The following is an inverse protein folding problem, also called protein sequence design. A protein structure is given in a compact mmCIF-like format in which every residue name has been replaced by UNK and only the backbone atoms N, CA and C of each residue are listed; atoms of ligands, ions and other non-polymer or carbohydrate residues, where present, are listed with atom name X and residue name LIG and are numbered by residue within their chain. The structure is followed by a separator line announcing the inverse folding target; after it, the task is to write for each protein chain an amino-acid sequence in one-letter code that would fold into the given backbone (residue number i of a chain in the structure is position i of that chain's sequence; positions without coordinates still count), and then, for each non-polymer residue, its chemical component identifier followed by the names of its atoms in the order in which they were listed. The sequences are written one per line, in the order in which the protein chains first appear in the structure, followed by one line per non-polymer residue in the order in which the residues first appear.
data_IF_987600286954
#
_entry.id   IF_987600286954
#
_cell.length_a   1.000
_cell.length_b   1.000
_cell.length_c   1.000
_cell.angle_alpha   90.00
_cell.angle_beta   90.00
_cell.angle_gamma   90.00
#
_symmetry.space_group_name_H-M   'P 1'
#
loop_
_entity.id
_entity.type
_entity.pdbx_description
1 polymer ?
#
# COMPACT_ATOMS: atom_id res chain seq x y z
N UNK A 1 -28.01 63.43 36.23
CA UNK A 1 -29.20 63.67 36.41
C UNK A 1 -29.96 63.21 35.14
N UNK A 2 -30.92 62.42 36.24
CA UNK A 2 -32.01 61.97 34.87
C UNK A 2 -32.18 62.67 33.59
N UNK A 3 -32.77 61.50 32.31
CA UNK A 3 -33.98 61.50 31.72
C UNK A 3 -33.63 60.04 30.64
N UNK A 4 -34.90 59.36 30.75
CA UNK A 4 -35.43 58.65 29.59
C UNK A 4 -36.08 59.61 28.71
N UNK A 5 -36.71 58.66 27.25
CA UNK A 5 -38.06 59.23 26.61
C UNK A 5 -37.66 59.11 25.54
N UNK A 6 -37.59 58.07 24.22
CA UNK A 6 -38.66 57.43 23.70
C UNK A 6 -38.94 57.75 22.39
N UNK A 7 -39.31 57.08 21.71
CA UNK A 7 -40.11 57.11 20.40
C UNK A 7 -39.90 57.65 18.97
N UNK A 8 -40.42 57.31 18.26
CA UNK A 8 -41.53 56.31 17.35
C UNK A 8 -41.77 56.06 15.81
N UNK A 9 -41.85 55.90 14.88
CA UNK A 9 -42.46 55.94 13.77
C UNK A 9 -42.09 55.66 12.24
N UNK A 10 -41.98 54.03 11.83
CA UNK A 10 -42.97 53.74 10.68
C UNK A 10 -42.65 54.62 9.38
N UNK A 11 -42.70 53.81 8.33
CA UNK A 11 -43.23 53.00 7.35
C UNK A 11 -42.92 52.36 6.27
N UNK A 12 -42.78 51.12 5.82
CA UNK A 12 -43.21 50.88 4.27
C UNK A 12 -42.30 49.15 4.33
N UNK A 13 -43.09 47.78 4.77
CA UNK A 13 -44.37 47.42 4.42
C UNK A 13 -43.39 46.37 3.07
N UNK A 14 -43.20 45.15 3.26
CA UNK A 14 -43.67 43.79 1.79
C UNK A 14 -43.42 42.78 2.80
N UNK A 15 -45.14 41.98 2.71
CA UNK A 15 -45.49 40.96 2.85
C UNK A 15 -44.99 40.19 1.97
N UNK A 16 -43.56 38.86 1.65
CA UNK A 16 -43.82 37.66 1.31
C UNK A 16 -44.29 36.49 1.20
N UNK A 17 -45.41 36.10 0.74
CA UNK A 17 -46.18 34.58 0.72
C UNK A 17 -45.58 33.44 0.52
N UNK A 18 -45.48 32.31 1.46
CA UNK A 18 -45.31 31.18 1.36
C UNK A 18 -45.51 30.52 -0.32
N UNK A 19 -44.63 30.45 -1.01
CA UNK A 19 -44.70 29.29 -2.17
C UNK A 19 -44.88 27.91 -2.13
N UNK A 20 -46.09 27.36 -1.66
CA UNK A 20 -46.62 25.75 -2.04
C UNK A 20 -45.51 24.55 -2.94
N UNK A 21 -44.93 25.42 -3.63
CA UNK A 21 -44.70 25.00 -4.92
C UNK A 21 -42.71 24.55 -4.38
N UNK A 22 -42.12 24.95 -3.53
CA UNK A 22 -40.58 24.43 -2.84
C UNK A 22 -41.11 22.97 -2.55
N UNK A 23 -42.38 22.97 -1.61
CA UNK A 23 -41.91 21.82 -0.82
C UNK A 23 -42.66 20.78 -1.76
N UNK A 24 -43.17 20.91 -2.54
CA UNK A 24 -43.70 19.38 -3.23
C UNK A 24 -42.33 19.01 -4.16
N UNK A 25 -42.06 19.91 -5.09
CA UNK A 25 -40.63 19.34 -5.51
C UNK A 25 -39.56 18.39 -4.89
N UNK A 26 -39.13 18.90 -3.40
CA UNK A 26 -38.20 18.12 -2.67
C UNK A 26 -39.35 16.94 -2.24
N UNK A 27 -40.47 16.69 -1.82
CA UNK A 27 -40.75 15.54 -1.58
C UNK A 27 -40.94 14.62 -2.40
N UNK A 28 -41.26 14.74 -4.54
CA UNK A 28 -40.99 13.81 -5.37
C UNK A 28 -39.68 13.85 -5.74
N UNK A 29 -38.66 14.30 -5.28
CA UNK A 29 -37.32 14.20 -5.13
C UNK A 29 -36.67 12.90 -3.90
N UNK A 30 -37.37 13.14 -3.39
CA UNK A 30 -37.05 11.76 -2.50
C UNK A 30 -37.84 10.78 -2.75
N UNK A 31 -39.04 10.48 -2.72
CA UNK A 31 -39.65 9.60 -3.04
C UNK A 31 -38.75 8.69 -4.92
N UNK A 32 -38.25 9.53 -5.36
CA UNK A 32 -37.50 9.37 -6.96
C UNK A 32 -36.74 8.27 -6.27
N UNK A 33 -35.55 8.71 -5.45
CA UNK A 33 -34.87 8.14 -4.80
C UNK A 33 -34.91 7.03 -3.89
N UNK A 34 -35.78 6.71 -3.34
CA UNK A 34 -36.33 5.70 -2.31
C UNK A 34 -37.02 4.92 -4.16
N UNK A 35 -37.41 5.09 -4.77
CA UNK A 35 -38.11 4.23 -5.81
C UNK A 35 -36.98 3.68 -6.56
N UNK A 36 -35.84 4.66 -6.89
CA UNK A 36 -34.87 3.87 -7.55
C UNK A 36 -34.03 3.01 -6.73
N UNK A 37 -33.49 3.22 -5.91
CA UNK A 37 -33.12 2.07 -4.71
C UNK A 37 -33.97 0.61 -4.56
N UNK A 38 -35.08 0.57 -4.83
CA UNK A 38 -35.90 -0.56 -4.51
C UNK A 38 -35.70 -1.19 -5.88
N UNK A 39 -35.82 -0.76 -7.37
CA UNK A 39 -35.92 -1.12 -8.32
C UNK A 39 -34.05 -1.93 -8.36
N UNK A 40 -33.86 -1.33 -8.09
CA UNK A 40 -31.89 -1.73 -8.46
C UNK A 40 -31.54 -3.19 -7.51
N UNK A 41 -32.13 -2.97 -6.46
CA UNK A 41 -32.27 -4.13 -5.28
C UNK A 41 -33.02 -5.14 -5.67
N UNK A 42 -34.09 -5.39 -7.00
CA UNK A 42 -34.59 -6.46 -7.27
C UNK A 42 -34.28 -7.35 -8.67
N UNK A 43 -32.84 -6.89 -9.01
CA UNK A 43 -32.16 -7.37 -10.07
C UNK A 43 -31.69 -9.31 -9.93
N UNK A 44 -32.26 -9.93 -10.72
CA UNK A 44 -31.29 -11.32 -10.17
C UNK A 44 -30.52 -11.74 -10.55
N UNK A 45 -29.41 -12.41 -9.74
CA UNK A 45 -28.06 -12.94 -9.73
C UNK A 45 -27.99 -13.48 -10.75
N UNK A 46 -27.26 -13.55 -12.12
CA UNK A 46 -27.05 -15.04 -12.77
C UNK A 46 -25.67 -15.20 -11.77
N UNK A 47 -25.60 -16.57 -11.63
CA UNK A 47 -24.86 -17.26 -11.32
C UNK A 47 -23.65 -17.68 -12.69
N UNK A 48 -22.54 -17.17 -12.77
CA UNK A 48 -21.65 -17.63 -13.71
C UNK A 48 -20.92 -19.24 -12.75
N UNK A 49 -21.03 -20.53 -13.86
CA UNK A 49 -20.07 -21.76 -13.65
C UNK A 49 -18.77 -21.48 -14.11
N UNK A 50 -17.80 -21.44 -13.18
CA UNK A 50 -16.38 -21.75 -13.16
C UNK A 50 -15.96 -23.22 -13.39
N UNK A 51 -16.25 -23.67 -14.28
CA UNK A 51 -15.61 -24.59 -14.84
C UNK A 51 -15.25 -25.10 -16.43
N UNK A 52 -14.19 -25.02 -16.39
CA UNK A 52 -13.14 -25.29 -17.73
C UNK A 52 -12.22 -23.91 -17.93
N UNK A 53 -11.00 -23.95 -17.39
CA UNK A 53 -9.64 -23.53 -18.38
C UNK A 53 -8.65 -24.81 -18.15
N UNK A 54 -8.75 -25.23 -19.18
CA UNK A 54 -7.50 -26.01 -20.06
C UNK A 54 -6.33 -25.60 -19.42
N UNK A 55 -5.27 -26.51 -19.09
CA UNK A 55 -4.09 -26.34 -19.23
C UNK A 55 -3.49 -26.94 -20.65
N UNK A 56 -2.32 -25.44 -20.66
CA UNK A 56 -1.84 -26.01 -22.08
C UNK A 56 -0.58 -26.39 -21.67
N UNK A 57 -0.22 -27.92 -21.27
CA UNK A 57 0.86 -27.97 -21.55
C UNK A 57 1.74 -28.09 -23.50
N UNK A 58 3.31 -27.77 -22.91
CA UNK A 58 3.50 -27.48 -23.89
C UNK A 58 5.27 -28.81 -23.54
N UNK A 59 5.59 -29.80 -24.40
CA UNK A 59 5.53 -30.72 -24.75
C UNK A 59 7.54 -30.73 -24.94
N UNK A 60 8.78 -30.97 -24.56
CA UNK A 60 10.09 -31.14 -24.91
C UNK A 60 9.85 -32.48 -25.66
N UNK A 61 10.72 -32.62 -27.21
CA UNK A 61 11.21 -33.14 -28.18
C UNK A 61 12.50 -32.90 -28.64
N UNK A 62 13.20 -33.85 -28.11
CA UNK A 62 14.90 -34.08 -28.68
C UNK A 62 14.99 -34.50 -29.94
N UNK A 63 15.96 -33.97 -31.04
CA UNK A 63 16.58 -34.99 -31.65
C UNK A 63 17.93 -33.93 -32.35
N UNK A 64 19.01 -34.75 -32.29
CA UNK A 64 20.51 -34.55 -32.45
C UNK A 64 20.97 -34.62 -33.66
N UNK A 65 22.06 -33.42 -34.12
CA UNK A 65 23.57 -33.87 -34.40
C UNK A 65 24.00 -34.12 -35.92
N UNK A 66 25.09 -33.75 -36.46
CA UNK A 66 26.12 -32.54 -36.13
C UNK A 66 26.57 -31.96 -37.54
N UNK A 67 27.08 -30.72 -36.82
CA UNK A 67 28.71 -30.09 -37.30
C UNK A 67 29.10 -30.22 -39.11
N UNK A 68 29.43 -28.77 -39.18
CA UNK A 68 30.80 -28.72 -40.09
C UNK A 68 30.99 -27.14 -40.37
N UNK A 69 31.75 -26.32 -40.18
CA UNK A 69 32.68 -24.95 -40.39
C UNK A 69 32.33 -23.95 -41.92
N UNK A 70 32.37 -22.69 -41.31
CA UNK A 70 33.29 -22.14 -42.41
C UNK A 70 33.54 -20.74 -41.69
N UNK A 71 34.52 -20.41 -41.65
CA UNK A 71 34.98 -18.61 -41.20
C UNK A 71 34.75 -17.68 -41.49
N UNK A 72 34.34 -16.56 -41.57
CA UNK A 72 35.20 -14.94 -42.28
C UNK A 72 34.40 -14.26 -41.00
N UNK A 73 35.67 -13.21 -40.82
CA UNK A 73 35.87 -12.15 -40.60
C UNK A 73 34.69 -10.90 -40.58
N UNK A 74 34.05 -10.15 -39.84
CA UNK A 74 34.07 -8.78 -39.85
C UNK A 74 33.82 -7.89 -38.49
N UNK A 75 34.64 -7.33 -38.50
CA UNK A 75 34.58 -6.39 -37.01
C UNK A 75 33.57 -4.98 -37.19
N UNK A 76 32.36 -5.11 -36.30
CA UNK A 76 32.34 -3.77 -35.72
C UNK A 76 31.44 -4.34 -34.10
N UNK A 77 32.21 -2.97 -33.25
CA UNK A 77 31.63 -2.38 -31.77
C UNK A 77 30.75 -3.03 -31.58
N UNK A 78 30.55 -3.83 -30.23
CA UNK A 78 29.75 -3.51 -29.24
C UNK A 78 30.20 -3.21 -27.94
N UNK A 79 30.14 -2.01 -27.27
CA UNK A 79 30.05 -2.13 -25.96
C UNK A 79 29.14 -2.09 -25.01
N UNK A 80 29.62 -3.33 -24.56
CA UNK A 80 28.43 -3.70 -22.98
C UNK A 80 28.71 -4.94 -22.23
N UNK A 81 29.61 -4.07 -20.84
CA UNK A 81 29.96 -4.83 -19.69
C UNK A 81 29.09 -4.33 -18.74
N UNK A 82 28.34 -3.39 -19.00
CA UNK A 82 28.36 -2.60 -17.19
C UNK A 82 27.00 -2.57 -17.03
N UNK A 83 25.60 -3.68 -17.61
CA UNK A 83 24.24 -4.20 -17.80
C UNK A 83 24.33 -5.09 -16.14
N UNK A 84 25.32 -6.37 -17.00
CA UNK A 84 25.55 -7.25 -16.16
C UNK A 84 25.88 -7.48 -14.83
N UNK A 85 27.11 -6.58 -14.29
CA UNK A 85 28.22 -5.96 -13.31
C UNK A 85 26.82 -5.54 -12.40
N UNK A 86 26.64 -4.61 -12.98
CA UNK A 86 25.31 -3.81 -11.83
C UNK A 86 24.19 -4.67 -11.91
N UNK A 87 23.75 -5.55 -12.50
CA UNK A 87 22.88 -6.68 -11.98
C UNK A 87 23.12 -7.77 -11.23
N UNK A 88 24.01 -8.21 -11.15
CA UNK A 88 25.00 -9.39 -10.30
C UNK A 88 25.07 -8.37 -9.10
N UNK A 89 25.96 -7.42 -9.06
CA UNK A 89 25.83 -6.23 -7.77
C UNK A 89 25.05 -6.00 -7.01
N UNK A 90 23.39 -5.60 -7.87
CA UNK A 90 22.50 -6.02 -7.23
C UNK A 90 21.71 -7.53 -6.05
N UNK A 91 22.07 -8.62 -7.01
CA UNK A 91 22.07 -9.79 -6.83
C UNK A 91 22.86 -10.54 -5.51
N UNK A 92 23.67 -9.88 -5.04
CA UNK A 92 24.70 -10.42 -4.31
C UNK A 92 24.37 -9.43 -3.17
N UNK A 93 24.00 -8.00 -2.99
CA UNK A 93 23.61 -7.38 -1.67
C UNK A 93 22.25 -7.62 -1.03
N UNK A 94 21.38 -8.75 -1.90
CA UNK A 94 20.19 -9.16 -1.34
C UNK A 94 19.58 -10.37 -0.90
N UNK A 95 21.06 -11.16 -1.13
CA UNK A 95 21.22 -12.85 -0.03
C UNK A 95 21.14 -12.74 1.68
N UNK A 96 21.29 -11.15 2.07
CA UNK A 96 20.88 -10.94 3.50
C UNK A 96 20.02 -11.05 4.36
N UNK A 97 20.19 -12.25 5.25
CA UNK A 97 18.96 -12.58 6.14
C UNK A 97 18.89 -11.32 6.92
N UNK A 98 17.29 -11.01 7.10
CA UNK A 98 16.59 -9.82 7.24
C UNK A 98 17.29 -9.39 8.75
N UNK A 99 18.21 -8.16 8.25
CA UNK A 99 19.15 -7.35 9.08
C UNK A 99 18.58 -7.38 10.61
N UNK A 100 17.22 -7.25 10.51
CA UNK A 100 16.05 -6.49 12.01
C UNK A 100 15.35 -7.66 12.48
N UNK A 101 16.30 -9.22 12.03
CA UNK A 101 15.70 -10.02 13.25
C UNK A 101 16.97 -10.19 14.51
N UNK A 102 16.66 -10.85 15.53
CA UNK A 102 17.07 -10.62 16.75
C UNK A 102 17.47 -11.80 16.58
N UNK A 103 18.72 -12.28 17.37
CA UNK A 103 19.44 -13.92 17.35
C UNK A 103 18.08 -14.25 18.13
N UNK A 104 17.85 -15.71 18.23
CA UNK A 104 17.38 -16.11 18.83
C UNK A 104 17.95 -16.96 20.36
N UNK A 105 17.32 -16.59 21.47
CA UNK A 105 18.19 -16.82 22.91
C UNK A 105 18.80 -15.70 23.58
N UNK A 106 18.79 -14.87 22.44
CA UNK A 106 19.38 -14.04 23.39
C UNK A 106 19.24 -12.98 24.02
N UNK A 107 19.82 -12.75 25.69
CA UNK A 107 19.65 -12.30 26.43
C UNK A 107 19.22 -10.84 26.04
N UNK A 108 18.51 -9.57 26.93
CA UNK A 108 18.37 -8.39 26.62
C UNK A 108 20.10 -7.87 26.33
N UNK A 109 21.25 -7.79 27.08
CA UNK A 109 22.16 -7.68 26.94
C UNK A 109 23.01 -7.69 25.69
N UNK A 110 23.40 -9.06 25.48
CA UNK A 110 23.43 -9.83 23.99
C UNK A 110 22.71 -8.81 22.80
N UNK A 111 21.70 -8.85 22.39
CA UNK A 111 20.64 -8.30 21.64
C UNK A 111 21.09 -6.78 21.89
N UNK A 112 21.13 -6.13 22.89
CA UNK A 112 21.39 -4.52 22.78
C UNK A 112 22.85 -4.67 22.04
N UNK A 113 23.73 -4.96 22.65
CA UNK A 113 25.19 -5.08 21.32
C UNK A 113 24.92 -5.55 20.08
N UNK A 114 24.23 -6.62 19.91
CA UNK A 114 23.89 -6.93 18.40
C UNK A 114 23.29 -5.75 17.56
N UNK A 115 22.62 -5.26 18.59
CA UNK A 115 21.61 -4.73 17.91
C UNK A 115 22.55 -3.29 17.61
N UNK A 116 23.25 -3.08 18.53
CA UNK A 116 24.57 -1.26 17.97
C UNK A 116 25.40 -1.50 17.09
N UNK A 117 25.53 -2.95 16.65
CA UNK A 117 26.36 -3.58 15.39
C UNK A 117 25.93 -3.29 14.37
N UNK A 118 24.36 -3.54 14.37
CA UNK A 118 23.63 -3.58 13.26
C UNK A 118 22.78 -2.02 12.34
N UNK A 119 22.72 -1.38 13.68
CA UNK A 119 22.28 0.26 13.37
C UNK A 119 22.77 0.70 12.52
N UNK A 120 23.92 1.05 12.41
CA UNK A 120 24.60 1.53 11.16
C UNK A 120 24.30 1.11 9.55
N UNK A 121 23.82 -0.43 9.72
CA UNK A 121 23.77 -1.04 8.31
C UNK A 121 21.99 -0.41 8.16
N UNK A 122 21.32 -0.17 8.91
CA UNK A 122 19.65 0.00 9.38
C UNK A 122 19.72 1.45 8.44
N UNK A 123 19.20 1.16 6.95
CA UNK A 123 18.78 2.69 6.04
C UNK A 123 17.75 3.42 6.81
N UNK A 124 16.60 2.09 6.66
CA UNK A 124 15.36 2.98 7.27
C UNK A 124 14.95 3.50 8.24
N UNK A 125 16.19 3.75 9.35
CA UNK A 125 15.92 4.56 10.36
C UNK A 125 16.49 6.22 9.93
N UNK A 126 17.19 6.49 8.86
CA UNK A 126 18.10 7.15 8.42
C UNK A 126 17.41 8.15 7.48
N UNK A 127 17.06 9.52 7.50
CA UNK A 127 17.01 10.02 6.15
C UNK A 127 17.77 10.78 5.41
N UNK A 128 17.79 9.59 4.03
CA UNK A 128 18.64 9.84 2.69
C UNK A 128 18.08 10.70 1.82
N UNK A 129 19.32 10.82 1.15
CA UNK A 129 18.76 11.76 -0.36
C UNK A 129 17.57 10.84 -1.16
N UNK A 130 17.36 9.71 -0.74
CA UNK A 130 15.51 9.10 -1.71
C UNK A 130 14.58 9.39 -1.19
N UNK A 131 14.42 9.53 0.85
CA UNK A 131 13.56 9.30 1.55
C UNK A 131 13.45 10.70 2.05
N UNK A 132 14.31 11.58 2.14
CA UNK A 132 13.84 12.85 1.91
C UNK A 132 13.05 13.52 0.85
N UNK A 133 12.65 12.84 -0.36
CA UNK A 133 11.63 12.88 -1.54
C UNK A 133 10.34 12.68 -1.31
N UNK A 134 10.32 11.56 0.16
CA UNK A 134 9.00 10.95 0.28
C UNK A 134 7.78 11.77 0.02
N UNK A 135 7.94 12.88 1.10
CA UNK A 135 6.69 13.73 1.41
C UNK A 135 6.44 14.50 0.17
N UNK A 136 7.26 14.84 -0.80
CA UNK A 136 6.68 15.63 -2.22
C UNK A 136 6.22 14.38 -3.11
N UNK A 137 6.76 12.94 -3.05
CA UNK A 137 6.44 12.03 -3.99
C UNK A 137 4.97 11.62 -3.52
N UNK A 138 4.74 11.37 -2.32
CA UNK A 138 3.86 11.17 -1.92
C UNK A 138 2.17 12.14 -2.18
N UNK A 139 2.37 13.31 -1.97
CA UNK A 139 1.37 14.52 -1.94
C UNK A 139 1.25 14.53 -3.57
N UNK A 140 2.52 14.14 -4.59
CA UNK A 140 2.14 14.41 -6.29
C UNK A 140 1.61 13.17 -6.53
N UNK A 141 1.58 11.76 -5.88
CA UNK A 141 1.34 10.46 -6.29
C UNK A 141 -0.37 10.58 -5.76
N UNK A 142 -0.68 11.43 -4.63
CA UNK A 142 -2.27 11.84 -3.85
C UNK A 142 -2.45 12.48 -5.12
N UNK A 143 -2.55 13.27 -5.73
CA UNK A 143 -3.69 14.42 -6.56
C UNK A 143 -3.69 13.82 -8.29
N UNK A 144 -2.77 12.49 -8.61
CA UNK A 144 -4.07 11.51 -9.31
C UNK A 144 -5.18 11.17 -9.89
N UNK A 145 -5.95 11.90 -8.65
CA UNK A 145 -7.47 11.84 -8.95
C UNK A 145 -7.85 10.16 -8.65
N UNK A 146 -7.67 10.00 -7.64
CA UNK A 146 -8.15 8.30 -7.83
C UNK A 146 -9.53 8.44 -6.81
N UNK A 147 -10.36 6.98 -6.67
CA UNK A 147 -11.52 6.94 -6.15
C UNK A 147 -10.94 6.85 -4.26
N UNK A 148 -10.39 5.63 -4.22
CA UNK A 148 -9.66 4.99 -3.27
C UNK A 148 -7.99 5.31 -3.13
N UNK A 149 -7.43 5.58 -2.06
CA UNK A 149 -6.00 5.65 -1.37
C UNK A 149 -6.10 4.38 -0.85
N UNK A 150 -4.71 3.38 -0.98
CA UNK A 150 -4.64 2.45 -0.50
C UNK A 150 -3.02 2.04 0.05
N UNK A 151 -2.46 1.37 1.15
CA UNK A 151 -1.27 1.67 1.33
C UNK A 151 -1.09 0.26 1.84
N UNK A 152 0.49 -0.39 1.40
CA UNK A 152 0.99 -1.60 2.02
C UNK A 152 2.23 -1.02 2.46
N UNK A 153 2.80 -1.49 2.91
CA UNK A 153 4.05 -1.98 4.09
C UNK A 153 4.83 -3.00 2.94
N UNK A 154 5.81 -3.19 2.65
CA UNK A 154 6.78 -3.89 2.38
C UNK A 154 8.82 -3.58 2.53
N UNK A 155 9.25 -4.45 3.94
CA UNK A 155 10.36 -3.96 4.52
C UNK A 155 11.16 -5.05 3.99
N UNK A 156 10.72 -6.40 3.24
CA UNK A 156 12.00 -7.22 3.09
C UNK A 156 12.16 -7.35 1.45
N UNK A 157 13.53 -7.48 1.33
CA UNK A 157 14.42 -7.81 -0.16
C UNK A 157 12.73 -7.94 -1.30
N UNK A 158 13.19 -6.73 -2.31
CA UNK A 158 12.01 -7.05 -3.61
C UNK A 158 12.22 -8.12 -4.13
N UNK A 159 13.66 -9.08 -4.53
CA UNK A 159 13.49 -10.09 -4.68
C UNK A 159 12.28 -11.37 -4.13
N UNK A 160 11.99 -11.22 -2.96
CA UNK A 160 11.21 -11.90 -1.87
C UNK A 160 9.77 -11.82 -2.45
N UNK A 161 9.67 -10.19 -2.96
CA UNK A 161 8.11 -10.10 -3.40
C UNK A 161 7.34 -11.03 -4.45
N UNK A 162 6.36 -12.07 -4.00
CA UNK A 162 6.45 -13.37 -4.44
C UNK A 162 5.02 -13.12 -5.48
N UNK A 163 4.72 -14.22 -6.11
CA UNK A 163 3.46 -14.44 -6.66
C UNK A 163 1.97 -14.28 -5.92
N UNK A 164 2.73 -14.48 -4.54
CA UNK A 164 0.90 -14.54 -3.44
C UNK A 164 1.06 -12.98 -3.12
N UNK A 165 1.98 -12.13 -3.02
CA UNK A 165 2.32 -10.65 -2.92
C UNK A 165 1.40 -9.49 -3.72
N UNK A 166 1.93 -10.69 -5.26
CA UNK A 166 1.59 -9.87 -6.12
C UNK A 166 -0.20 -10.11 -6.48
N UNK A 167 -0.86 -11.23 -6.58
CA UNK A 167 -2.24 -11.23 -6.12
C UNK A 167 -3.06 -10.35 -5.45
N UNK A 168 -2.24 -10.08 -4.36
CA UNK A 168 -3.31 -8.90 -3.43
C UNK A 168 -3.43 -7.73 -4.35
N UNK A 169 -2.39 -7.66 -5.07
CA UNK A 169 -2.47 -6.32 -5.86
C UNK A 169 -3.69 -6.33 -7.54
N UNK A 170 -3.13 -7.55 -7.86
CA UNK A 170 -4.34 -7.87 -8.41
C UNK A 170 -5.55 -8.01 -8.36
N UNK A 171 -6.32 -8.53 -7.39
CA UNK A 171 -7.55 -8.23 -6.75
C UNK A 171 -7.64 -7.61 -6.12
N UNK A 172 -6.83 -6.35 -5.50
CA UNK A 172 -7.38 -5.19 -5.38
C UNK A 172 -7.59 -4.30 -6.27
N UNK A 173 -6.94 -4.26 -7.52
CA UNK A 173 -7.08 -3.28 -8.42
C UNK A 173 -8.33 -4.08 -9.74
N UNK A 174 -8.92 -5.11 -9.74
CA UNK A 174 -9.57 -5.75 -10.21
C UNK A 174 -11.23 -5.19 -9.25
N UNK A 175 -10.94 -5.51 -7.84
CA UNK A 175 -12.43 -4.82 -7.04
C UNK A 175 -12.16 -3.03 -7.08
N UNK A 176 -10.84 -2.38 -7.35
CA UNK A 176 -10.89 -0.59 -7.14
C UNK A 176 -9.86 -0.57 -8.79
N UNK A 177 -10.16 -0.52 -10.04
CA UNK A 177 -9.57 -0.38 -11.07
C UNK A 177 -9.59 1.71 -11.00
N UNK A 178 -10.09 2.22 -10.53
CA UNK A 178 -9.64 3.58 -10.34
C UNK A 178 -9.03 3.79 -9.15
N UNK A 179 -8.66 3.16 -8.36
CA UNK A 179 -7.83 3.08 -6.71
C UNK A 179 -6.26 3.40 -7.19
N UNK A 180 -5.59 3.84 -6.69
CA UNK A 180 -4.22 4.12 -6.19
C UNK A 180 -3.70 3.18 -4.93
N UNK A 181 -2.25 2.73 -5.45
CA UNK A 181 -1.77 1.64 -4.37
C UNK A 181 -0.12 2.39 -3.86
N UNK A 182 0.19 2.73 -3.01
CA UNK A 182 1.25 3.19 -2.47
C UNK A 182 1.95 2.10 -2.26
N UNK A 183 3.10 1.57 -2.24
CA UNK A 183 3.69 0.68 -1.72
C UNK A 183 4.70 1.18 -0.50
N UNK A 184 5.13 1.01 0.27
CA UNK A 184 6.01 2.45 1.45
C UNK A 184 7.45 1.04 1.27
N UNK A 185 8.59 1.16 0.97
CA UNK A 185 9.22 -0.36 0.55
C UNK A 185 10.83 0.61 0.04
N UNK A 186 11.59 0.88 0.83
CA UNK A 186 12.86 1.19 0.03
C UNK A 186 13.63 -0.07 -0.58
N UNK A 187 13.33 -1.48 -0.71
CA UNK A 187 13.61 -2.41 -2.18
C UNK A 187 12.94 -2.58 -3.11
N UNK A 188 11.68 -1.80 -2.88
CA UNK A 188 10.53 -1.55 -4.00
C UNK A 188 10.38 -0.21 -4.52
N UNK A 189 11.00 0.46 -4.16
CA UNK A 189 11.67 1.37 -4.51
C UNK A 189 12.92 1.64 -5.51
N UNK A 190 13.14 0.94 -6.54
CA UNK A 190 14.17 0.59 -7.19
C UNK A 190 13.99 0.20 -8.91
N UNK A 191 14.86 -0.37 -9.30
CA UNK A 191 14.86 -0.51 -10.95
C UNK A 191 14.03 -2.04 -10.77
N UNK A 192 14.47 -2.86 -9.73
CA UNK A 192 13.93 -3.90 -9.52
C UNK A 192 12.30 -4.29 -9.20
N UNK A 193 12.24 -2.90 -8.26
CA UNK A 193 10.69 -2.99 -7.81
C UNK A 193 10.15 -2.51 -8.53
N UNK A 194 10.29 -1.62 -9.73
CA UNK A 194 9.71 -0.87 -11.15
C UNK A 194 9.34 -2.40 -11.59
N UNK A 195 10.20 -3.09 -12.13
CA UNK A 195 10.22 -4.30 -13.11
C UNK A 195 9.18 -5.34 -11.86
N UNK A 196 8.67 -5.59 -11.36
CA UNK A 196 8.29 -6.56 -10.27
C UNK A 196 6.81 -5.83 -10.85
N UNK A 197 6.34 -4.44 -10.30
CA UNK A 197 5.28 -3.45 -10.17
C UNK A 197 4.76 -3.49 -12.00
N UNK A 198 6.01 -4.22 -12.92
CA UNK A 198 5.38 -3.25 -14.66
C UNK A 198 3.83 -3.77 -15.00
N UNK A 199 4.15 -5.42 -15.34
CA UNK A 199 2.94 -6.21 -15.43
C UNK A 199 1.14 -5.47 -15.06
N UNK A 200 1.29 -4.53 -13.84
CA UNK A 200 0.16 -3.94 -13.57
C UNK A 200 0.15 -2.31 -13.75
N UNK A 201 1.49 -1.51 -13.68
CA UNK A 201 2.05 -0.75 -14.67
C UNK A 201 1.39 -0.18 -15.89
N UNK A 202 2.13 -1.18 -16.51
CA UNK A 202 1.46 -1.49 -18.02
C UNK A 202 -0.16 -1.46 -18.26
N UNK A 203 -0.78 -2.08 -17.61
CA UNK A 203 -2.42 -2.04 -17.70
C UNK A 203 -2.89 -0.87 -17.35
N UNK A 204 -2.45 0.53 -16.96
CA UNK A 204 -2.58 1.51 -16.40
C UNK A 204 -3.22 2.14 -15.45
N UNK A 205 -2.62 1.04 -14.18
CA UNK A 205 -2.88 0.77 -12.70
C UNK A 205 -1.84 2.35 -12.36
N UNK A 206 -2.55 2.72 -11.18
CA UNK A 206 -1.90 3.76 -10.44
C UNK A 206 -0.72 2.82 -9.04
N UNK A 207 0.34 2.79 -9.66
CA UNK A 207 1.09 2.04 -7.85
C UNK A 207 2.09 3.07 -8.21
N UNK A 208 3.00 3.45 -7.12
CA UNK A 208 3.95 3.88 -6.18
C UNK A 208 4.61 2.92 -5.72
N UNK A 209 5.75 2.57 -5.91
CA UNK A 209 6.61 2.28 -4.81
C UNK A 209 7.31 3.25 -4.13
N UNK A 210 7.85 3.30 -2.99
CA UNK A 210 8.53 4.58 -2.00
C UNK A 210 9.23 4.24 -1.24
N UNK A 211 10.33 5.01 -0.85
CA UNK A 211 11.04 4.83 0.37
C UNK A 211 10.42 5.61 1.34
N UNK A 212 10.14 5.10 2.68
CA UNK A 212 9.76 6.26 3.73
C UNK A 212 10.93 6.35 4.16
N UNK A 213 10.29 8.39 4.63
CA UNK A 213 10.93 8.84 5.50
C UNK A 213 10.76 8.64 6.99
N UNK A 214 11.03 7.32 7.77
CA UNK A 214 10.66 7.12 9.04
C UNK A 214 10.86 8.58 9.72
N UNK A 215 12.16 8.88 10.27
CA UNK A 215 11.80 10.24 11.08
C UNK A 215 10.84 11.13 10.69
N UNK A 216 10.23 11.85 9.44
CA UNK A 216 9.24 12.27 9.09
C UNK A 216 8.24 11.79 9.03
N UNK A 217 7.69 10.74 9.44
CA UNK A 217 6.59 9.89 9.44
C UNK A 217 6.34 10.01 10.99
N UNK A 218 6.99 10.14 11.80
CA UNK A 218 7.31 10.11 13.24
C UNK A 218 6.89 11.47 13.46
N UNK A 219 7.39 12.56 12.97
CA UNK A 219 7.69 13.83 13.62
C UNK A 219 6.20 14.42 13.85
N UNK A 220 6.52 14.88 15.08
CA UNK A 220 5.33 15.37 16.12
C UNK A 220 4.33 14.40 16.20
N UNK A 221 4.86 12.96 16.70
CA UNK A 221 4.00 12.34 17.25
C UNK A 221 4.71 11.25 18.37
N UNK A 222 4.13 10.52 19.43
CA UNK A 222 4.50 9.63 20.50
C UNK A 222 5.60 9.08 19.89
N UNK A 223 5.53 8.70 18.93
CA UNK A 223 6.91 7.31 18.57
C UNK A 223 8.15 8.14 17.90
N UNK A 224 8.10 9.61 17.90
CA UNK A 224 9.14 9.99 17.60
C UNK A 224 10.53 10.04 18.79
N UNK A 225 10.29 10.40 19.60
CA UNK A 225 11.23 9.97 20.98
C UNK A 225 11.14 8.51 20.95
N UNK A 226 10.37 7.79 20.56
CA UNK A 226 10.81 6.11 20.44
C UNK A 226 11.69 5.95 19.41
N UNK A 227 11.42 6.52 18.01
CA UNK A 227 12.77 6.56 17.49
C UNK A 227 13.93 6.84 17.60
N UNK A 228 14.16 8.55 18.27
CA UNK A 228 15.44 8.81 18.78
C UNK A 228 15.92 8.10 19.99
N UNK A 229 15.20 7.14 20.66
CA UNK A 229 15.90 6.34 21.96
C UNK A 229 16.65 5.03 20.94
N UNK A 230 15.65 4.28 19.69
CA UNK A 230 15.93 3.13 19.22
C UNK A 230 17.59 3.56 18.57
N UNK A 231 17.43 4.82 17.47
CA UNK A 231 18.44 5.38 16.95
C UNK A 231 19.95 5.66 17.92
N UNK A 232 19.22 5.82 19.01
CA UNK A 232 20.44 5.83 20.45
C UNK A 232 21.33 4.59 20.82
N UNK A 233 20.58 3.63 19.96
CA UNK A 233 21.15 2.13 20.30
C UNK A 233 21.33 1.86 21.95
N UNK A 234 20.85 2.82 22.85
CA UNK A 234 20.51 2.52 24.04
C UNK A 234 18.92 1.68 24.93
N UNK A 235 18.19 1.30 23.52
CA UNK A 235 17.20 0.70 24.15
C UNK A 235 17.19 -0.79 22.84
N UNK A 236 16.77 -1.46 23.92
CA UNK A 236 16.86 -2.74 23.31
C UNK A 236 16.22 -2.95 22.26
N UNK A 237 15.83 -3.58 21.04
CA UNK A 237 14.83 -3.70 20.22
C UNK A 237 13.50 -4.66 20.91
N UNK A 238 14.18 -5.73 21.69
CA UNK A 238 13.11 -6.85 22.07
C UNK A 238 13.16 -7.90 21.00
N UNK A 239 12.46 -8.65 21.17
CA UNK A 239 12.07 -10.32 20.64
C UNK A 239 11.40 -10.14 19.43
N UNK A 240 10.56 -9.55 18.86
CA UNK A 240 9.82 -9.06 18.02
C UNK A 240 11.06 -8.19 17.05
N UNK A 241 10.76 -9.29 15.69
CA UNK A 241 11.49 -8.42 14.71
C UNK A 241 10.92 -7.03 14.38
N UNK A 242 12.16 -6.20 14.18
CA UNK A 242 12.19 -5.12 13.88
C UNK A 242 11.95 -4.69 13.31
N UNK A 243 11.38 -5.32 11.69
CA UNK A 243 10.67 -4.81 10.74
C UNK A 243 9.13 -4.98 10.71
N UNK A 244 8.83 -5.84 11.96
CA UNK A 244 7.63 -5.87 12.02
C UNK A 244 6.67 -4.72 12.97
N UNK A 245 7.63 -4.55 13.96
CA UNK A 245 7.31 -3.28 14.91
C UNK A 245 7.27 -1.86 13.99
N UNK A 246 8.76 -1.94 12.54
CA UNK A 246 8.61 -0.97 11.75
C UNK A 246 7.34 -0.67 10.97
N UNK A 247 7.08 -1.99 10.61
CA UNK A 247 6.45 -2.11 9.39
C UNK A 247 4.21 -1.44 10.73
N UNK A 248 4.52 -1.91 11.75
CA UNK A 248 3.02 -1.75 12.41
C UNK A 248 3.15 -0.17 12.69
N UNK A 249 4.37 0.61 12.97
CA UNK A 249 4.27 2.12 13.24
C UNK A 249 4.10 2.88 11.56
N UNK A 250 4.72 2.45 10.62
CA UNK A 250 4.63 3.15 9.09
C UNK A 250 3.51 2.95 8.70
N UNK A 251 2.54 1.41 9.23
CA UNK A 251 1.35 1.62 8.61
C UNK A 251 0.37 2.46 9.72
N UNK A 252 0.32 3.06 11.00
CA UNK A 252 -0.02 4.21 11.92
C UNK A 252 0.38 5.52 11.32
N UNK A 253 1.54 5.61 11.07
CA UNK A 253 1.77 7.25 10.87
C UNK A 253 1.18 7.29 9.37
N UNK A 254 1.38 6.43 8.17
CA UNK A 254 0.57 6.84 7.03
C UNK A 254 -0.90 7.10 7.25
N UNK A 255 -1.21 6.25 7.79
CA UNK A 255 -2.62 6.38 7.88
C UNK A 255 -3.41 7.89 8.77
N UNK A 256 -2.37 7.76 9.82
CA UNK A 256 -2.65 9.09 10.45
C UNK A 256 -2.42 10.40 9.99
N UNK A 257 -1.02 10.67 8.77
CA UNK A 257 -0.65 11.73 8.18
C UNK A 257 -1.54 11.64 6.58
N UNK A 258 -1.49 10.83 6.36
CA UNK A 258 -2.29 10.84 4.89
C UNK A 258 -3.90 9.96 4.76
N UNK A 259 -4.48 10.04 5.89
CA UNK A 259 -5.87 9.14 5.56
C UNK A 259 -5.59 7.44 4.96
N UNK A 260 -7.13 7.63 4.18
CA UNK A 260 -7.09 6.31 3.44
C UNK A 260 -6.89 4.95 3.63
N UNK A 261 -6.37 3.67 3.16
CA UNK A 261 -6.68 2.28 3.29
C UNK A 261 -5.66 1.73 3.35
N UNK A 262 -5.13 1.09 4.58
CA UNK A 262 -4.24 -0.13 5.19
C UNK A 262 -4.58 -1.11 4.36
N UNK A 263 -3.80 -2.02 3.79
CA UNK A 263 -4.28 -3.33 3.21
C UNK A 263 -2.54 -4.12 3.29
N UNK A 264 -2.53 -5.52 4.11
CA UNK A 264 -1.26 -6.76 4.32
C UNK A 264 -1.26 -6.94 2.77
N UNK A 265 0.22 -7.32 2.25
CA UNK A 265 0.46 -7.65 1.07
C UNK A 265 -0.01 -9.47 1.38
N UNK A 266 -0.59 -9.77 1.93
CA UNK A 266 -1.10 -11.26 2.27
C UNK A 266 -2.97 -11.31 2.08
N UNK A 267 -3.38 -10.39 1.84
CA UNK A 267 -5.19 -10.35 1.45
C UNK A 267 -5.64 -10.72 0.41
N UNK A 268 -6.99 -11.12 -0.05
CA UNK A 268 -7.38 -11.18 -0.93
C UNK A 268 -8.56 -10.09 -1.21
N UNK A 269 -8.85 -9.57 -2.31
CA UNK A 269 -9.59 -8.26 -2.10
C UNK A 269 -10.78 -9.02 -2.91
N UNK A 270 -12.28 -8.85 -2.25
CA UNK A 270 -13.17 -9.87 -3.25
C UNK A 270 -14.59 -8.62 -3.50
N UNK A 271 -14.23 -7.54 -2.81
CA UNK A 271 -15.73 -6.49 -3.00
C UNK A 271 -14.78 -5.07 -2.78
N UNK A 272 -15.70 -4.39 -3.66
CA UNK A 272 -15.54 -2.35 -3.13
C UNK A 272 -15.50 -2.25 -1.45
N UNK A 273 -14.91 -1.64 -1.33
CA UNK A 273 -13.94 -0.64 -0.01
C UNK A 273 -14.68 0.53 0.10
N UNK A 274 -14.58 0.83 -0.54
CA UNK A 274 -15.71 2.47 -0.98
C UNK A 274 -17.05 3.44 0.00
N UNK A 275 -17.67 1.90 0.57
CA UNK A 275 -18.74 1.85 1.25
C UNK A 275 -18.40 1.87 3.01
N UNK A 276 -17.19 1.64 3.54
CA UNK A 276 -16.44 1.74 4.69
C UNK A 276 -16.20 3.19 5.04
N UNK A 277 -15.97 3.34 6.25
CA UNK A 277 -15.96 4.36 7.12
C UNK A 277 -15.31 3.85 8.87
N UNK A 278 -14.00 4.49 8.92
CA UNK A 278 -13.61 4.05 9.79
C UNK A 278 -13.37 2.79 10.97
N UNK A 279 -13.48 1.98 9.71
CA UNK A 279 -13.71 0.22 9.72
C UNK A 279 -12.22 0.01 10.25
N UNK A 280 -12.03 -1.30 10.94
CA UNK A 280 -11.06 -2.22 11.34
C UNK A 280 -11.19 -3.18 11.02
N UNK A 281 -10.40 -4.15 9.94
CA UNK A 281 -10.70 -5.73 9.76
C UNK A 281 -10.54 -6.60 10.97
N UNK A 282 -11.43 -7.42 11.18
CA UNK A 282 -11.53 -8.28 12.28
C UNK A 282 -10.95 -9.52 11.69
N UNK A 283 -10.29 -10.58 12.26
CA UNK A 283 -9.86 -11.89 11.86
C UNK A 283 -11.09 -12.65 12.51
N UNK A 284 -11.78 -13.65 12.21
CA UNK A 284 -12.36 -14.56 12.79
C UNK A 284 -11.86 -15.59 13.12
N UNK A 285 -11.82 -15.90 14.09
CA UNK A 285 -11.16 -17.21 15.29
C UNK A 285 -12.25 -18.39 14.99
N UNK A 286 -12.02 -19.22 13.98
CA UNK A 286 -12.80 -20.43 14.33
C UNK A 286 -12.34 -21.00 15.56
N UNK A 287 -14.05 -21.07 16.52
CA UNK A 287 -13.76 -21.44 17.93
C UNK A 287 -14.28 -23.27 17.95
N UNK A 288 -14.28 -23.58 16.64
CA UNK A 288 -13.84 -24.87 16.95
C UNK A 288 -12.53 -25.98 16.53
N UNK A 289 -12.38 -27.01 17.71
CA UNK A 289 -11.46 -27.96 17.65
C UNK A 289 -11.78 -28.90 17.04
N UNK A 290 -11.78 -29.05 15.31
CA UNK A 290 -11.71 -30.23 14.70
C UNK A 290 -11.27 -31.64 15.13
N UNK A 291 -12.11 -31.71 16.60
CA UNK A 291 -12.14 -33.36 17.10
C UNK A 291 -12.11 -34.16 15.74
N UNK A 292 -11.08 -34.47 15.26
CA UNK A 292 -10.73 -35.79 14.55
C UNK A 292 -11.09 -36.71 15.33
N UNK A 293 -11.77 -37.49 15.51
CA UNK A 293 -12.56 -38.46 15.51
C UNK A 293 -13.33 -38.98 14.53
N UNK A 294 -13.28 -39.70 13.69
CA UNK A 294 -12.79 -41.03 13.44
C UNK A 294 -12.00 -41.54 12.23
#
# INVERSE_FOLDING_TARGET
MSHKVLDHRYSHLSRTTKSSLFSTISFAAIFFIIYADIFVSNLPMQTIDLRNHEVLDHNHDQTQVPQEQIESTFITDQSTPQLSIQAKIEELEDAIRDPLVPPENATRVERLVWFRRKLPELEILKSNNLSQQFHGRVLEFLNNGCSLQFYMVWLSPAKSFGERDFLTMDTLFKSHPQGCLMIISNSMDSARGYRILKPLLDRGFKILAIAPDLPFLVKNTPAESWLEELKSGRTDPGYIPLSQNLANLIRLAMLYKYGGIYLDTNLIILKDLSGLRNAIGAQSLDSSPKSGTD
#
